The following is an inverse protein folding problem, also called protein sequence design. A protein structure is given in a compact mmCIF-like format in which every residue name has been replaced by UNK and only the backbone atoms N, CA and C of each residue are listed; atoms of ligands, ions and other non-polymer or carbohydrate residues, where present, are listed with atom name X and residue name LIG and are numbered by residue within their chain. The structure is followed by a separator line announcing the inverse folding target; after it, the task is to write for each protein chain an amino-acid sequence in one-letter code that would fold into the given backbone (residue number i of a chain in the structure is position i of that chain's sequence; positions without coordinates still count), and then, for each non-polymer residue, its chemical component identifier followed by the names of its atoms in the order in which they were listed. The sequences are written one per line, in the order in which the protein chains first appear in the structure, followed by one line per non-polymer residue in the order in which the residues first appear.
data_IF_559049325900
#
_entry.id   IF_559049325900
#
_cell.length_a   1.000
_cell.length_b   1.000
_cell.length_c   1.000
_cell.angle_alpha   90.00
_cell.angle_beta   90.00
_cell.angle_gamma   90.00
#
_symmetry.space_group_name_H-M   'P 1'
#
loop_
_entity.id
_entity.type
_entity.pdbx_description
1 polymer ?
#
# COMPACT_ATOMS: atom_id res chain seq x y z
N UNK A 1 0.89 -18.62 -18.58
CA UNK A 1 -0.37 -17.78 -18.11
C UNK A 1 0.28 -17.03 -16.71
N UNK A 2 0.28 -15.61 -17.03
CA UNK A 2 1.01 -15.25 -16.37
C UNK A 2 0.09 -14.82 -14.93
N UNK A 3 0.06 -15.27 -13.54
CA UNK A 3 -1.14 -15.29 -12.60
C UNK A 3 -1.24 -13.68 -12.58
N UNK A 4 -2.53 -13.55 -12.46
CA UNK A 4 -2.95 -12.28 -12.26
C UNK A 4 -2.16 -11.15 -11.27
N UNK A 5 -2.34 -10.19 -11.16
CA UNK A 5 -1.38 -8.95 -9.85
C UNK A 5 -1.98 -9.64 -8.69
N UNK A 6 -3.62 -9.93 -8.63
CA UNK A 6 -4.17 -9.89 -7.81
C UNK A 6 -4.11 -10.86 -7.02
N UNK A 7 -3.83 -12.50 -7.66
CA UNK A 7 -3.27 -14.02 -7.49
C UNK A 7 -1.96 -13.62 -7.08
N UNK A 8 -0.72 -12.88 -7.18
CA UNK A 8 0.37 -12.59 -7.17
C UNK A 8 0.52 -12.43 -5.41
N UNK A 9 -0.26 -10.83 -5.29
CA UNK A 9 -0.45 -10.35 -4.32
C UNK A 9 -1.17 -11.29 -3.02
N UNK A 10 -1.82 -12.27 -2.86
CA UNK A 10 -2.52 -13.34 -2.47
C UNK A 10 -2.04 -13.29 -1.07
N UNK A 11 -0.89 -13.28 -0.67
CA UNK A 11 -0.01 -13.79 0.24
C UNK A 11 0.07 -12.09 1.58
N UNK A 12 0.77 -11.18 0.39
CA UNK A 12 0.72 -9.71 1.32
C UNK A 12 -0.53 -9.80 1.99
N UNK A 13 -1.99 -9.86 1.16
CA UNK A 13 -2.69 -9.14 1.62
C UNK A 13 -3.48 -10.02 2.81
N UNK A 14 -3.21 -11.24 2.69
CA UNK A 14 -3.78 -11.95 3.76
C UNK A 14 -3.09 -11.96 5.28
N UNK A 15 -1.69 -11.54 4.88
CA UNK A 15 -0.82 -11.16 5.78
C UNK A 15 -1.55 -9.94 6.49
N UNK A 16 -1.05 -9.25 5.94
CA UNK A 16 -1.50 -7.44 6.26
C UNK A 16 -2.89 -7.20 6.62
N UNK A 17 -3.98 -7.88 5.88
CA UNK A 17 -5.11 -7.42 6.56
C UNK A 17 -5.71 -8.21 7.30
N UNK A 18 -5.13 -9.70 7.57
CA UNK A 18 -5.86 -10.40 8.90
C UNK A 18 -5.32 -9.67 9.88
N UNK A 19 -3.93 -9.22 10.05
CA UNK A 19 -3.71 -8.44 11.15
C UNK A 19 -4.08 -6.41 10.94
N UNK A 20 -4.66 -6.36 10.45
CA UNK A 20 -5.12 -5.11 10.57
C UNK A 20 -6.74 -5.27 10.78
N UNK A 21 -7.37 -6.48 10.54
CA UNK A 21 -8.50 -6.80 10.93
C UNK A 21 -8.58 -6.98 12.12
N UNK A 22 -7.80 -7.89 12.83
CA UNK A 22 -7.37 -8.27 13.71
C UNK A 22 -7.21 -6.80 14.92
N UNK A 23 -6.40 -5.82 14.89
CA UNK A 23 -5.77 -5.02 15.96
C UNK A 23 -7.80 -3.79 15.25
N UNK A 24 -7.84 -3.91 14.29
CA UNK A 24 -8.95 -2.79 14.33
C UNK A 24 -10.72 -3.72 14.99
N UNK A 25 -10.53 -4.97 15.23
CA UNK A 25 -11.73 -5.86 15.92
C UNK A 25 -13.28 -5.06 15.48
N UNK A 26 -14.35 -5.06 16.36
CA UNK A 26 -15.69 -4.74 15.95
C UNK A 26 -15.31 -3.49 16.84
N UNK A 27 -14.63 -2.77 17.65
CA UNK A 27 -14.40 -1.99 19.19
C UNK A 27 -14.18 -0.33 18.78
N UNK A 28 -14.49 0.43 19.22
CA UNK A 28 -13.84 1.79 19.22
C UNK A 28 -12.02 1.82 18.29
N UNK A 29 -11.78 3.20 17.87
CA UNK A 29 -10.69 3.76 17.57
C UNK A 29 -9.69 3.69 18.70
N UNK A 30 -8.69 3.34 19.92
CA UNK A 30 -8.35 3.63 20.28
C UNK A 30 -6.56 3.95 20.28
N UNK A 31 -5.00 4.36 21.26
CA UNK A 31 -4.40 5.00 20.66
C UNK A 31 -3.66 3.94 20.31
N UNK A 32 -3.92 2.48 21.10
CA UNK A 32 -2.95 1.01 20.65
C UNK A 32 -3.24 1.04 19.27
N UNK A 33 -4.72 1.30 18.90
CA UNK A 33 -4.96 1.20 17.51
C UNK A 33 -4.17 1.42 16.39
N UNK A 34 -3.61 2.93 16.93
CA UNK A 34 -2.63 3.95 16.14
C UNK A 34 -1.22 3.00 16.19
N UNK A 35 -0.53 2.39 16.94
CA UNK A 35 0.50 2.10 17.50
C UNK A 35 0.76 0.37 16.60
N UNK A 36 -0.37 -0.05 16.54
CA UNK A 36 -0.78 -1.55 15.73
C UNK A 36 -0.51 -0.84 14.42
N UNK A 37 -1.22 -0.24 13.88
CA UNK A 37 -1.35 0.11 12.55
C UNK A 37 0.35 0.67 12.21
N UNK A 38 0.91 1.76 12.83
CA UNK A 38 1.92 2.12 12.51
C UNK A 38 3.05 0.98 12.26
N UNK A 39 2.96 -0.34 13.70
CA UNK A 39 4.22 -1.40 13.51
C UNK A 39 3.65 -2.04 12.24
N UNK A 40 2.59 -2.53 11.74
CA UNK A 40 2.13 -3.29 10.55
C UNK A 40 2.70 -2.69 9.58
N UNK A 41 2.79 -1.39 9.15
CA UNK A 41 2.92 -0.90 8.16
C UNK A 41 4.17 -0.58 7.85
N UNK A 42 5.29 -0.27 9.15
CA UNK A 42 6.68 -0.61 9.17
C UNK A 42 6.70 -2.27 8.96
N UNK A 43 6.51 -3.22 9.47
CA UNK A 43 6.42 -4.60 9.30
C UNK A 43 6.32 -5.00 7.14
N UNK A 44 5.73 -4.10 6.68
CA UNK A 44 5.37 -4.30 5.22
C UNK A 44 5.71 -3.54 4.31
N UNK A 45 7.33 -3.57 4.75
CA UNK A 45 8.49 -2.35 3.97
C UNK A 45 7.80 -1.23 3.52
N UNK A 46 6.71 -0.49 4.10
CA UNK A 46 6.25 0.59 3.64
C UNK A 46 7.30 2.23 4.18
N UNK A 47 7.86 1.57 5.18
CA UNK A 47 9.61 2.31 5.21
C UNK A 47 8.63 3.48 6.57
N UNK A 48 9.43 4.17 7.50
CA UNK A 48 9.60 4.86 8.92
C UNK A 48 8.36 6.03 8.42
N UNK A 49 9.41 6.81 7.70
CA UNK A 49 8.97 8.14 6.98
C UNK A 49 7.79 8.35 7.05
N UNK A 50 7.00 6.96 5.65
CA UNK A 50 5.93 7.17 4.73
C UNK A 50 4.88 6.71 5.74
N UNK A 51 5.30 5.46 6.49
CA UNK A 51 4.26 5.28 7.62
C UNK A 51 3.76 6.40 8.82
N UNK A 52 4.55 7.08 9.19
CA UNK A 52 4.46 7.90 9.93
C UNK A 52 3.51 8.97 9.46
N UNK A 53 3.65 9.61 8.21
CA UNK A 53 3.40 10.16 6.96
C UNK A 53 1.58 9.84 7.20
N UNK A 54 1.08 8.66 6.81
CA UNK A 54 -0.16 8.03 6.52
C UNK A 54 -0.89 7.92 7.59
N UNK A 55 0.00 7.94 8.67
CA UNK A 55 -0.97 7.56 10.44
C UNK A 55 -1.33 9.00 10.79
N UNK A 56 -0.50 10.16 10.43
CA UNK A 56 -1.08 11.61 11.06
C UNK A 56 -1.76 11.81 10.12
N UNK A 57 -1.97 11.44 8.96
CA UNK A 57 -2.87 11.81 7.70
C UNK A 57 -4.10 11.05 8.04
N UNK A 58 -4.04 10.29 8.33
CA UNK A 58 -5.04 8.84 8.99
C UNK A 58 -6.12 9.34 10.25
N UNK A 59 -5.37 10.00 11.33
CA UNK A 59 -5.61 10.37 12.46
C UNK A 59 -6.58 11.48 12.55
N UNK A 60 -5.93 12.39 11.62
CA UNK A 60 -6.49 13.63 10.86
C UNK A 60 -7.61 13.89 10.63
N UNK A 61 -7.91 12.80 10.01
CA UNK A 61 -9.34 12.30 9.07
C UNK A 61 -10.40 11.45 9.36
N UNK A 62 -10.00 11.19 11.06
CA UNK A 62 -10.87 10.36 11.72
C UNK A 62 -11.44 11.39 12.65
N UNK A 63 -10.20 12.41 12.76
CA UNK A 63 -11.28 12.99 14.15
C UNK A 63 -12.36 14.08 13.08
N UNK A 64 -11.51 14.51 11.53
CA UNK A 64 -12.58 15.60 10.90
C UNK A 64 -13.73 14.75 10.26
N UNK A 65 -13.95 13.76 9.87
CA UNK A 65 -14.57 12.81 9.38
C UNK A 65 -15.55 12.31 10.82
N UNK A 66 -15.24 12.09 11.65
CA UNK A 66 -16.05 11.59 12.85
C UNK A 66 -15.97 10.19 12.34
N UNK A 67 -15.02 9.36 12.19
CA UNK A 67 -14.85 8.21 11.95
C UNK A 67 -14.81 6.98 13.25
N UNK A 68 -15.36 5.99 13.72
CA UNK A 68 -15.57 5.53 15.25
C UNK A 68 -15.28 4.36 15.23
N UNK A 69 -15.41 3.66 14.03
CA UNK A 69 -15.32 2.06 13.98
C UNK A 69 -14.02 1.55 12.86
N UNK A 70 -13.87 0.58 13.16
CA UNK A 70 -12.90 -0.34 12.49
C UNK A 70 -12.84 -0.32 10.84
N UNK A 71 -14.19 -0.42 10.77
CA UNK A 71 -14.39 -0.83 8.93
C UNK A 71 -14.06 0.99 8.23
N UNK A 72 -14.89 1.95 8.82
CA UNK A 72 -14.43 3.04 8.08
C UNK A 72 -12.88 3.34 8.27
N UNK A 73 -12.31 2.81 9.86
CA UNK A 73 -10.24 3.00 9.39
C UNK A 73 -10.22 2.47 8.15
N UNK A 74 -10.59 1.31 8.46
CA UNK A 74 -10.00 0.78 6.78
C UNK A 74 -10.40 0.98 5.43
N UNK A 75 -11.58 1.35 5.68
CA UNK A 75 -11.71 2.56 4.46
C UNK A 75 -10.75 3.47 3.84
N UNK A 76 -10.36 4.67 4.72
CA UNK A 76 -9.87 5.83 4.96
C UNK A 76 -8.15 5.25 4.84
N UNK A 77 -7.50 4.40 5.41
CA UNK A 77 -6.23 3.76 5.18
C UNK A 77 -6.10 3.46 3.75
N UNK A 78 -7.10 2.60 3.48
CA UNK A 78 -6.86 2.17 1.86
C UNK A 78 -6.34 3.42 1.08
N UNK A 79 -7.77 4.62 1.27
CA UNK A 79 -7.97 5.69 0.06
C UNK A 79 -6.52 6.62 0.57
N UNK A 80 -5.98 6.57 1.86
CA UNK A 80 -4.28 7.26 1.83
C UNK A 80 -3.81 6.80 1.13
N UNK A 81 -3.52 5.10 1.27
CA UNK A 81 -2.45 4.41 0.66
C UNK A 81 -2.59 4.82 -0.76
N UNK A 82 -3.82 4.87 -1.50
CA UNK A 82 -3.87 4.78 -2.56
C UNK A 82 -3.72 6.42 -3.12
N UNK A 83 -3.90 7.34 -2.43
CA UNK A 83 -3.36 8.75 -2.82
C UNK A 83 -1.66 9.11 -2.89
N UNK A 84 -0.98 7.82 -1.72
CA UNK A 84 0.73 8.19 -2.37
C UNK A 84 0.90 7.55 -3.76
N UNK A 85 -0.14 6.96 -4.39
CA UNK A 85 0.56 6.42 -5.85
C UNK A 85 0.13 7.36 -6.63
N UNK A 86 0.79 7.87 -7.49
CA UNK A 86 1.09 8.65 -8.87
C UNK A 86 0.51 7.35 -10.26
N UNK A 87 -0.36 8.22 -11.17
CA UNK A 87 -0.40 7.15 -11.72
C UNK A 87 0.65 7.70 -12.53
N UNK A 88 1.47 6.56 -13.23
CA UNK A 88 2.85 6.68 -13.87
C UNK A 88 2.34 7.22 -15.87
N UNK A 89 3.24 7.94 -16.24
CA UNK A 89 2.92 8.40 -17.68
C UNK A 89 2.85 7.01 -18.52
N UNK A 90 2.01 6.95 -19.48
CA UNK A 90 1.50 5.88 -20.23
C UNK A 90 2.58 5.23 -20.39
N UNK A 91 3.43 3.61 -20.72
CA UNK A 91 4.27 3.50 -22.00
C UNK A 91 3.82 3.80 -23.35
N UNK A 92 4.45 4.47 -23.75
CA UNK A 92 4.32 4.82 -25.61
C UNK A 92 5.28 3.77 -26.00
N UNK A 93 4.95 2.89 -26.53
CA UNK A 93 5.58 1.83 -27.55
C UNK A 93 4.96 1.81 -28.69
N UNK A 94 3.87 2.38 -29.38
CA UNK A 94 3.08 3.16 -29.97
C UNK A 94 2.99 3.58 -31.05
N UNK A 95 3.82 4.13 -31.13
CA UNK A 95 4.68 4.85 -32.33
C UNK A 95 5.04 4.28 -33.54
N UNK A 96 4.90 4.52 -34.89
CA UNK A 96 5.50 3.99 -36.00
C UNK A 96 7.19 4.20 -35.40
N UNK A 97 7.78 3.50 -34.98
CA UNK A 97 9.00 3.51 -35.03
C UNK A 97 9.74 2.32 -35.44
N UNK A 98 10.52 2.33 -36.22
CA UNK A 98 11.43 1.03 -36.97
C UNK A 98 11.82 0.28 -35.65
N UNK A 99 12.45 0.36 -34.76
CA UNK A 99 12.75 -0.27 -33.82
C UNK A 99 12.86 0.42 -32.48
N UNK A 100 12.02 0.03 -31.22
CA UNK A 100 12.27 0.39 -29.90
C UNK A 100 13.04 -0.68 -28.87
N UNK A 101 14.27 0.31 -28.39
CA UNK A 101 15.18 -0.51 -27.62
C UNK A 101 15.21 0.09 -26.21
N UNK A 102 14.60 -1.14 -25.31
CA UNK A 102 14.94 -0.99 -24.45
C UNK A 102 15.99 -1.33 -23.34
N UNK A 103 16.80 -0.79 -22.25
CA UNK A 103 17.94 -1.10 -21.73
C UNK A 103 17.54 -1.41 -20.20
N UNK A 104 17.75 -3.00 -19.67
CA UNK A 104 17.45 -2.81 -18.49
C UNK A 104 18.45 -3.24 -17.79
N UNK A 105 18.62 -2.05 -16.54
CA UNK A 105 19.25 -1.94 -15.56
C UNK A 105 18.96 -2.55 -14.48
N UNK A 106 20.56 -2.02 -13.63
CA UNK A 106 20.02 -2.69 -12.27
C UNK A 106 20.83 -3.72 -11.48
N UNK A 107 21.24 -4.15 -10.21
CA UNK A 107 22.16 -4.53 -9.65
C UNK A 107 21.72 -6.26 -9.59
N UNK A 108 23.24 -6.87 -9.52
CA UNK A 108 23.52 -8.57 -9.85
C UNK A 108 22.47 -9.16 -9.28
N UNK A 109 21.57 -9.79 -9.44
CA UNK A 109 20.88 -11.03 -8.83
C UNK A 109 19.06 -9.93 -8.74
N UNK A 110 18.72 -8.90 -9.89
CA UNK A 110 17.99 -8.27 -9.78
C UNK A 110 16.44 -9.31 -10.64
N UNK A 111 17.13 -10.36 -11.33
CA UNK A 111 16.41 -10.61 -12.08
C UNK A 111 15.94 -10.18 -13.49
N UNK A 112 17.52 -9.29 -14.26
CA UNK A 112 17.33 -8.39 -15.08
C UNK A 112 17.21 -9.59 -16.53
N UNK A 113 17.64 -11.09 -16.21
CA UNK A 113 18.04 -11.75 -17.43
C UNK A 113 16.61 -12.34 -17.53
N UNK A 114 15.54 -12.56 -16.31
CA UNK A 114 14.56 -13.87 -16.16
C UNK A 114 13.44 -13.13 -17.01
#
# INVERSE_FOLDING_TARGET
MFKSIRESLTRTRQSVFGQIAGVLGMGDITEETWEDLETLLVQADVGVSTTLDVVEKLRQRVDNEGLYRADQLFKALKQELRALLFDPPPLSMEDKRALTVVMVVGVNGSGKTT
#
